data_IF_108307439510
#
_entry.id   IF_108307439510
#
_cell.length_a   1.000
_cell.length_b   1.000
_cell.length_c   1.000
_cell.angle_alpha   90.00
_cell.angle_beta   90.00
_cell.angle_gamma   90.00
#
_symmetry.space_group_name_H-M   'P 1'
#
loop_
_entity.id
_entity.type
_entity.pdbx_description
1 polymer ?
#
# COMPACT_ATOMS: atom_id res chain seq x y z
N UNK A 1 -48.85 -44.99 -34.42
CA UNK A 1 -48.14 -43.61 -33.59
C UNK A 1 -47.34 -43.27 -32.41
N UNK A 2 -46.68 -43.49 -32.14
CA UNK A 2 -45.32 -43.85 -30.82
C UNK A 2 -44.95 -42.27 -30.84
N UNK A 3 -45.72 -41.75 -29.59
CA UNK A 3 -45.28 -40.57 -28.84
C UNK A 3 -43.91 -40.55 -28.89
N UNK A 4 -43.29 -39.17 -28.60
CA UNK A 4 -41.68 -38.66 -28.66
C UNK A 4 -41.61 -38.36 -27.34
N UNK A 5 -40.92 -39.36 -26.52
CA UNK A 5 -40.35 -38.85 -25.40
C UNK A 5 -39.09 -37.77 -25.16
N UNK A 6 -39.14 -36.34 -24.98
CA UNK A 6 -38.34 -35.15 -24.76
C UNK A 6 -38.02 -35.25 -23.56
N UNK A 7 -36.74 -35.67 -23.22
CA UNK A 7 -36.19 -35.79 -21.88
C UNK A 7 -35.62 -34.22 -22.06
N UNK A 8 -35.96 -33.02 -20.86
CA UNK A 8 -35.70 -32.31 -20.60
C UNK A 8 -34.35 -32.31 -20.09
N UNK A 9 -33.09 -32.20 -20.12
CA UNK A 9 -31.80 -31.81 -18.91
C UNK A 9 -31.75 -30.89 -18.25
N UNK A 10 -32.62 -30.35 -17.11
CA UNK A 10 -31.87 -29.48 -16.10
C UNK A 10 -30.48 -29.49 -15.81
N UNK A 11 -30.16 -28.80 -16.14
CA UNK A 11 -28.57 -28.33 -15.55
C UNK A 11 -28.98 -27.24 -14.36
N UNK A 12 -28.36 -27.99 -13.18
CA UNK A 12 -28.44 -27.06 -12.10
C UNK A 12 -27.00 -26.73 -11.88
N UNK A 13 -27.26 -25.54 -12.24
CA UNK A 13 -26.09 -24.44 -12.05
C UNK A 13 -25.73 -24.33 -10.55
N UNK A 14 -24.66 -25.11 -10.37
CA UNK A 14 -23.85 -25.23 -9.00
C UNK A 14 -23.07 -23.95 -8.94
N UNK A 15 -23.69 -22.59 -8.19
CA UNK A 15 -23.43 -21.47 -7.80
C UNK A 15 -22.30 -21.51 -6.48
N UNK A 16 -21.14 -22.01 -6.80
CA UNK A 16 -19.94 -21.96 -5.77
C UNK A 16 -19.96 -20.75 -5.28
N UNK A 17 -20.66 -20.24 -4.02
CA UNK A 17 -20.10 -19.23 -3.18
C UNK A 17 -18.89 -19.40 -3.09
N UNK A 18 -17.84 -18.55 -3.91
CA UNK A 18 -16.48 -18.66 -2.78
C UNK A 18 -16.47 -17.43 -1.71
N UNK A 19 -16.12 -17.70 -1.01
CA UNK A 19 -15.48 -17.24 0.02
C UNK A 19 -14.92 -15.64 0.02
N UNK A 20 -15.97 -14.26 0.24
CA UNK A 20 -15.24 -13.32 0.04
C UNK A 20 -14.42 -13.08 0.76
N UNK A 21 -12.67 -13.23 0.50
CA UNK A 21 -11.43 -12.83 2.03
C UNK A 21 -11.87 -11.42 2.28
N UNK A 22 -12.62 -11.14 2.67
CA UNK A 22 -12.90 -9.62 3.53
C UNK A 22 -11.28 -9.42 4.37
N UNK A 23 -10.67 -8.78 3.64
CA UNK A 23 -9.05 -8.09 4.27
C UNK A 23 -9.52 -7.32 5.21
N UNK A 24 -9.07 -7.64 6.51
CA UNK A 24 -10.11 -6.56 7.63
C UNK A 24 -8.26 -5.45 7.32
N UNK A 25 -9.11 -3.78 7.51
CA UNK A 25 -8.94 -2.98 6.66
C UNK A 25 -7.97 -2.71 8.30
N UNK A 26 -6.75 -2.53 8.04
CA UNK A 26 -5.75 -1.97 9.01
C UNK A 26 -5.54 -0.88 9.22
N UNK A 27 -6.19 0.23 10.14
CA UNK A 27 -5.87 1.77 9.93
C UNK A 27 -4.73 1.74 10.27
N UNK A 28 -3.63 3.27 9.70
CA UNK A 28 -2.76 3.70 11.40
C UNK A 28 -2.85 4.80 11.23
N UNK A 29 -2.79 5.68 12.12
CA UNK A 29 -2.74 6.70 12.19
C UNK A 29 -1.95 7.67 12.33
N UNK A 30 -1.51 8.36 11.70
CA UNK A 30 -0.46 9.38 11.64
C UNK A 30 -0.80 10.60 11.93
N UNK A 31 -1.48 11.04 13.25
CA UNK A 31 -2.06 12.37 13.72
C UNK A 31 -3.03 13.33 12.77
N UNK A 32 -3.93 13.89 13.22
CA UNK A 32 -5.03 14.91 12.38
C UNK A 32 -4.17 16.04 11.53
N UNK A 33 -3.23 16.41 11.65
CA UNK A 33 -2.22 17.61 11.94
C UNK A 33 -1.01 17.05 10.67
N UNK A 34 -0.68 16.06 10.28
CA UNK A 34 0.20 15.40 9.61
C UNK A 34 -0.11 14.29 8.76
N UNK A 35 -1.37 13.91 8.74
CA UNK A 35 -1.44 12.59 7.54
C UNK A 35 -3.20 12.14 7.69
N UNK A 36 -3.39 12.42 8.72
CA UNK A 36 -4.68 11.37 9.31
C UNK A 36 -4.59 9.92 9.31
N UNK A 37 -5.40 9.18 9.13
CA UNK A 37 -6.04 7.69 8.91
C UNK A 37 -5.71 7.25 7.84
N UNK A 38 -4.42 6.15 7.42
CA UNK A 38 -4.30 5.57 6.74
C UNK A 38 -5.26 4.30 6.46
N UNK A 39 -5.34 3.77 5.54
CA UNK A 39 -5.94 2.09 5.39
C UNK A 39 -4.61 1.67 4.31
N UNK A 40 -4.14 0.75 5.76
CA UNK A 40 -2.93 -0.13 4.46
C UNK A 40 -3.20 -1.10 3.25
N UNK A 41 -4.74 -1.30 3.38
CA UNK A 41 -4.87 -1.67 1.89
C UNK A 41 -4.46 -1.64 0.53
N UNK A 42 -4.32 -0.15 0.60
CA UNK A 42 -4.03 0.07 -0.88
C UNK A 42 -2.75 0.22 -1.07
N UNK A 43 -1.90 0.50 0.40
CA UNK A 43 -0.78 0.87 0.45
C UNK A 43 0.05 -0.58 0.44
N UNK A 44 -0.13 -1.59 0.45
CA UNK A 44 0.16 -3.35 -0.24
C UNK A 44 0.31 -2.86 -2.03
N UNK A 45 -0.95 -2.56 -2.20
CA UNK A 45 -1.17 -2.13 -3.15
C UNK A 45 -0.28 -1.75 -4.72
N UNK A 46 -0.22 -0.42 -3.86
CA UNK A 46 0.59 0.35 -4.43
C UNK A 46 2.12 0.19 -4.46
N UNK A 47 2.64 -0.41 -3.18
CA UNK A 47 3.82 -1.40 -2.90
C UNK A 47 4.16 -2.06 -4.14
N UNK A 48 3.79 -2.94 -4.31
CA UNK A 48 3.45 -4.34 -5.17
C UNK A 48 4.07 -3.87 -6.38
N UNK A 49 3.34 -2.68 -6.98
CA UNK A 49 3.20 -2.04 -8.18
C UNK A 49 4.96 -1.14 -8.09
N UNK A 50 5.23 -0.05 -6.84
CA UNK A 50 6.02 0.83 -7.04
C UNK A 50 7.85 0.52 -7.47
N UNK A 51 8.36 0.92 -8.12
CA UNK A 51 9.82 0.76 -8.61
C UNK A 51 10.33 0.11 -7.45
N UNK A 52 11.28 -0.80 -7.78
CA UNK A 52 12.09 -1.43 -6.98
C UNK A 52 13.83 -0.33 -7.11
N UNK A 53 14.19 0.63 -7.80
CA UNK A 53 14.97 1.44 -7.53
C UNK A 53 14.80 2.91 -7.53
N UNK A 54 15.51 3.52 -6.53
CA UNK A 54 15.42 5.31 -6.55
C UNK A 54 15.03 5.80 -7.56
N UNK A 55 14.12 6.55 -7.88
CA UNK A 55 14.09 7.69 -8.49
C UNK A 55 15.29 8.39 -8.83
N UNK A 56 15.83 8.46 -10.41
CA UNK A 56 16.94 9.34 -10.95
C UNK A 56 16.78 10.66 -11.19
N UNK A 57 15.47 11.26 -11.05
CA UNK A 57 15.29 12.71 -11.08
C UNK A 57 15.24 13.56 -9.71
N UNK A 58 16.14 14.02 -9.36
CA UNK A 58 15.93 14.88 -8.56
C UNK A 58 15.15 14.30 -6.79
N UNK A 59 14.23 15.37 -6.49
CA UNK A 59 13.53 14.71 -5.67
C UNK A 59 12.17 13.78 -5.76
N UNK A 60 11.82 13.61 -7.04
CA UNK A 60 11.34 12.40 -7.14
C UNK A 60 11.20 11.49 -6.69
N UNK A 61 9.62 10.38 -6.42
CA UNK A 61 9.63 9.27 -5.65
C UNK A 61 9.36 8.11 -6.67
N UNK A 62 9.92 7.02 -6.07
CA UNK A 62 9.96 6.58 -4.59
C UNK A 62 11.86 7.32 -4.41
N UNK A 63 11.98 7.61 -3.27
CA UNK A 63 13.63 7.59 -3.45
C UNK A 63 14.18 7.25 -1.73
N UNK A 64 15.35 6.83 -1.98
CA UNK A 64 15.71 6.34 -0.86
C UNK A 64 16.02 6.42 0.93
N UNK A 65 14.99 5.40 1.37
CA UNK A 65 14.96 6.16 3.10
C UNK A 65 16.02 5.57 3.72
N UNK A 66 17.01 6.96 4.56
CA UNK A 66 17.88 6.54 5.48
C UNK A 66 16.82 6.69 6.97
N UNK A 67 16.76 5.89 7.75
CA UNK A 67 16.74 6.03 9.09
C UNK A 67 17.22 6.61 9.94
N UNK A 68 17.62 7.80 9.34
CA UNK A 68 18.11 8.92 10.67
C UNK A 68 17.56 9.08 12.12
N UNK A 69 16.23 8.90 12.18
CA UNK A 69 15.48 9.21 13.26
C UNK A 69 15.53 7.91 14.14
N UNK A 70 16.26 7.16 13.49
CA UNK A 70 16.23 5.37 14.48
C UNK A 70 14.84 4.94 14.93
N UNK A 71 13.66 5.40 13.83
CA UNK A 71 12.51 4.86 14.02
C UNK A 71 12.78 3.26 13.88
N UNK A 72 11.66 2.28 14.45
CA UNK A 72 10.97 1.16 14.24
C UNK A 72 10.77 0.82 12.93
N UNK A 73 11.14 -0.08 12.30
CA UNK A 73 11.58 -0.94 11.19
C UNK A 73 11.27 -2.40 11.14
N UNK A 74 10.08 -2.47 10.94
CA UNK A 74 9.86 -3.96 10.16
C UNK A 74 10.96 -4.96 10.05
N UNK A 75 11.35 -6.07 10.79
CA UNK A 75 12.43 -6.93 10.37
C UNK A 75 12.20 -7.45 9.21
N UNK A 76 11.02 -7.41 8.44
CA UNK A 76 11.09 -7.86 6.92
C UNK A 76 11.89 -7.13 6.23
N UNK A 77 12.38 -5.79 6.45
CA UNK A 77 12.91 -5.30 5.84
C UNK A 77 14.90 -4.87 6.28
N UNK A 78 15.22 -6.13 6.81
CA UNK A 78 16.04 -6.67 8.07
C UNK A 78 17.81 -6.31 6.08
N UNK A 79 18.65 -5.80 6.14
CA UNK A 79 19.52 -5.78 5.01
C UNK A 79 19.00 -5.75 3.98
N UNK A 80 17.79 -5.04 3.22
CA UNK A 80 17.19 -4.18 2.69
C UNK A 80 17.22 -2.98 1.99
N UNK A 81 17.79 -2.48 0.84
CA UNK A 81 17.84 -0.77 0.86
C UNK A 81 15.97 -0.53 0.87
N UNK A 82 15.93 0.73 1.67
CA UNK A 82 14.89 0.78 1.81
C UNK A 82 14.07 2.26 1.11
N UNK A 83 12.92 1.95 0.38
CA UNK A 83 12.56 3.28 -0.24
C UNK A 83 11.29 3.92 0.35
N UNK A 84 10.97 4.96 -0.12
CA UNK A 84 10.24 6.18 0.92
C UNK A 84 8.70 6.29 -0.72
N UNK A 85 7.73 6.02 -0.13
CA UNK A 85 6.87 6.56 -1.06
C UNK A 85 5.82 7.35 -0.75
N UNK A 86 5.11 8.51 -1.13
CA UNK A 86 3.74 9.64 -1.05
C UNK A 86 2.70 8.48 -0.86
N UNK A 87 2.31 8.60 0.31
CA UNK A 87 0.65 7.70 0.27
C UNK A 87 -0.50 8.47 1.40
N UNK A 88 -1.85 8.29 1.13
CA UNK A 88 -2.80 9.20 1.10
C UNK A 88 -4.16 8.63 1.77
N UNK A 89 -5.01 9.68 2.95
CA UNK A 89 -5.88 9.33 3.69
C UNK A 89 -6.79 8.61 2.75
N UNK A 90 -7.26 9.15 1.86
CA UNK A 90 -8.46 8.54 0.51
C UNK A 90 -7.98 7.77 -0.38
N UNK A 91 -6.71 6.96 -0.19
CA UNK A 91 -6.07 6.17 -0.36
C UNK A 91 -5.53 6.18 -1.95
N UNK A 92 -5.45 6.99 -2.91
CA UNK A 92 -5.33 7.54 -4.08
C UNK A 92 -4.03 7.04 -3.71
N UNK A 93 -3.28 6.33 -5.27
CA UNK A 93 -1.74 6.60 -5.12
C UNK A 93 -1.07 7.63 -5.95
N UNK A 94 0.21 7.96 -5.44
CA UNK A 94 1.32 9.28 -6.25
C UNK A 94 1.40 8.94 -7.22
N UNK A 95 1.13 10.39 -7.98
CA UNK A 95 1.44 10.38 -10.13
C UNK A 95 2.78 9.90 -9.86
N UNK A 96 3.72 8.70 -9.75
CA UNK A 96 4.90 8.72 -10.10
C UNK A 96 5.35 9.47 -11.58
N UNK A 97 4.78 9.71 -12.27
CA UNK A 97 4.66 9.91 -14.04
C UNK A 97 5.40 11.83 -13.76
N UNK A 98 4.29 12.66 -13.28
CA UNK A 98 4.44 13.79 -13.33
C UNK A 98 4.56 14.45 -11.95
N UNK A 99 4.87 13.59 -10.61
CA UNK A 99 4.94 14.31 -9.82
C UNK A 99 3.91 14.99 -9.47
N UNK A 100 2.76 15.17 -8.03
CA UNK A 100 2.22 15.76 -7.26
C UNK A 100 2.46 16.17 -5.83
N UNK A 101 1.94 17.25 -5.38
CA UNK A 101 2.57 17.44 -3.73
C UNK A 101 2.31 16.21 -2.71
N UNK A 102 3.34 15.49 -2.09
CA UNK A 102 3.47 14.03 -1.81
C UNK A 102 2.67 14.06 -0.77
N UNK A 103 2.23 15.33 0.08
CA UNK A 103 1.61 15.51 1.56
C UNK A 103 3.10 15.06 2.31
N UNK A 104 2.33 14.69 3.86
CA UNK A 104 3.72 14.11 5.22
C UNK A 104 3.60 13.10 5.35
N UNK A 105 2.80 12.28 4.77
CA UNK A 105 2.84 10.86 5.18
C UNK A 105 3.29 9.80 3.91
N UNK A 106 4.54 8.77 4.59
CA UNK A 106 5.13 7.95 3.36
C UNK A 106 5.00 6.36 4.02
N UNK A 107 4.99 5.82 3.05
CA UNK A 107 5.28 4.05 3.27
C UNK A 107 6.69 3.98 2.88
N UNK A 108 7.16 3.32 4.17
CA UNK A 108 8.72 2.92 3.67
C UNK A 108 8.50 1.65 2.99
N UNK A 109 9.08 0.88 2.18
CA UNK A 109 9.24 -0.09 2.27
C UNK A 109 10.74 -0.93 1.35
N UNK A 110 10.47 -2.08 1.56
CA UNK A 110 11.82 -2.83 1.15
C UNK A 110 12.00 -2.78 -0.31
N UNK A 111 13.12 -2.43 -1.34
CA UNK A 111 13.04 -2.17 -2.06
C UNK A 111 12.90 -2.91 -3.55
N UNK A 112 13.56 -4.53 -2.76
CA UNK A 112 13.14 -6.00 -3.78
C UNK A 112 12.41 -6.60 -3.21
N UNK A 113 12.13 -7.20 -1.94
CA UNK A 113 11.02 -7.88 -1.41
C UNK A 113 9.47 -7.10 -1.16
N UNK A 114 9.52 -5.57 -1.41
CA UNK A 114 8.07 -5.31 -1.68
C UNK A 114 7.24 -4.96 -0.29
N UNK A 115 8.39 -5.75 0.90
CA UNK A 115 7.71 -5.45 2.34
C UNK A 115 7.62 -4.00 2.92
N UNK A 116 6.17 -4.19 3.65
CA UNK A 116 6.28 -2.48 4.37
C UNK A 116 7.04 -2.68 5.86
N UNK A 117 7.76 -1.80 5.41
CA UNK A 117 9.23 -1.60 6.50
C UNK A 117 8.35 -0.85 7.86
N UNK A 118 7.80 0.45 7.35
CA UNK A 118 6.83 1.27 8.05
C UNK A 118 6.36 2.47 7.59
N UNK A 119 5.19 2.47 8.37
CA UNK A 119 4.57 4.20 7.90
C UNK A 119 4.91 4.90 8.72
N UNK A 120 5.33 6.35 8.18
CA UNK A 120 6.05 7.28 8.85
C UNK A 120 5.11 8.95 8.44
N UNK A 121 5.49 9.91 8.88
CA UNK A 121 4.67 10.98 8.40
C UNK A 121 5.70 12.61 9.24
N UNK A 122 5.39 12.91 8.22
CA UNK A 122 6.51 14.42 8.90
C UNK A 122 5.63 15.41 9.35
N UNK A 123 6.45 15.95 10.74
CA UNK A 123 6.02 17.22 11.74
C UNK A 123 5.86 18.25 10.36
N UNK A 124 4.65 19.04 10.94
CA UNK A 124 4.25 20.27 10.26
C UNK A 124 5.50 21.38 9.95
N UNK A 125 6.66 21.27 10.91
CA UNK A 125 7.44 22.38 11.43
C UNK A 125 8.82 21.97 11.18
N UNK A 126 9.32 20.15 10.49
CA UNK A 126 10.37 19.33 10.51
C UNK A 126 10.46 18.74 9.48
N UNK A 127 11.53 18.60 9.14
CA UNK A 127 12.09 17.22 7.92
C UNK A 127 11.90 15.93 8.84
N UNK A 128 11.94 15.68 9.71
CA UNK A 128 12.19 14.74 10.69
C UNK A 128 10.86 14.03 10.46
N UNK A 129 10.99 12.78 10.09
CA UNK A 129 9.49 11.60 10.49
C UNK A 129 9.33 11.16 11.57
N UNK A 130 8.26 10.89 12.10
CA UNK A 130 7.67 9.39 13.18
C UNK A 130 6.99 8.66 12.99
N UNK A 131 7.02 7.69 13.29
CA UNK A 131 6.27 6.10 13.12
C UNK A 131 5.09 6.59 13.61
N UNK A 132 3.79 6.17 12.24
CA UNK A 132 2.40 6.09 12.62
C UNK A 132 2.15 5.08 13.47
N UNK A 133 1.02 5.33 14.31
CA UNK A 133 0.35 4.31 15.30
C UNK A 133 -0.54 3.21 14.51
N UNK A 134 -0.96 1.95 15.23
CA UNK A 134 -1.77 1.30 14.46
C UNK A 134 -2.69 1.53 15.52
#
# INVERSE_FOLDING_TARGET
MLAKLSILALLAAAVIAQPVLVRRDVLVHCGQSTGGDIDLAPVYDQIAQAPSEPSNVGHSYPHEFKNYEHLPISSECDGEMMLELPIFADGHAYDLEHGENPGAVRAIYGAKNKALCAVVAHDANDSNFHQCTV
#
